data_IF_051907984006
#
_entry.id   IF_051907984006
#
_cell.length_a   1.000
_cell.length_b   1.000
_cell.length_c   1.000
_cell.angle_alpha   90.00
_cell.angle_beta   90.00
_cell.angle_gamma   90.00
#
_symmetry.space_group_name_H-M   'P 1'
#
loop_
_entity.id
_entity.type
_entity.pdbx_description
1 polymer ?
#
# COMPACT_ATOMS: atom_id res chain seq x y z
N UNK A 1 -15.68 -16.83 -29.52
CA UNK A 1 -16.78 -16.69 -28.94
C UNK A 1 -15.93 -17.35 -27.38
N UNK A 2 -15.85 -18.22 -27.12
CA UNK A 2 -15.21 -18.90 -26.00
C UNK A 2 -14.36 -18.01 -25.13
N UNK A 3 -13.67 -16.75 -25.47
CA UNK A 3 -12.82 -16.14 -24.61
C UNK A 3 -13.43 -14.93 -24.26
N UNK A 4 -15.12 -14.93 -24.99
CA UNK A 4 -15.51 -13.72 -24.17
C UNK A 4 -17.03 -14.20 -23.40
N UNK A 5 -17.29 -15.52 -23.09
CA UNK A 5 -17.96 -16.07 -21.93
C UNK A 5 -16.76 -16.64 -21.17
N UNK A 6 -15.59 -16.61 -20.81
CA UNK A 6 -14.63 -16.86 -20.20
C UNK A 6 -14.27 -15.46 -19.42
N UNK A 7 -14.29 -14.08 -20.30
CA UNK A 7 -13.94 -13.23 -18.97
C UNK A 7 -15.11 -12.90 -19.01
N UNK A 8 -16.53 -12.83 -19.38
CA UNK A 8 -17.90 -12.56 -18.90
C UNK A 8 -18.25 -13.33 -17.40
N UNK A 9 -17.48 -14.48 -17.04
CA UNK A 9 -17.64 -15.57 -16.05
C UNK A 9 -16.61 -15.19 -15.09
N UNK A 10 -15.01 -14.62 -15.01
CA UNK A 10 -14.05 -14.16 -14.57
C UNK A 10 -14.59 -13.22 -14.20
N UNK A 11 -15.46 -12.16 -14.63
CA UNK A 11 -15.65 -10.47 -14.15
C UNK A 11 -16.77 -10.71 -13.00
N UNK A 12 -17.56 -11.85 -13.46
CA UNK A 12 -19.13 -12.47 -12.32
C UNK A 12 -18.37 -13.13 -11.15
N UNK A 13 -17.08 -13.90 -10.96
CA UNK A 13 -16.17 -13.97 -10.09
C UNK A 13 -15.58 -13.15 -9.43
N UNK A 14 -14.76 -12.13 -10.06
CA UNK A 14 -14.26 -11.46 -9.14
C UNK A 14 -15.50 -10.53 -8.58
N UNK A 15 -16.98 -9.94 -8.94
CA UNK A 15 -18.27 -9.51 -8.17
C UNK A 15 -18.40 -9.79 -6.71
N UNK A 16 -18.31 -11.61 -7.21
CA UNK A 16 -18.53 -12.57 -5.84
C UNK A 16 -17.54 -12.13 -4.69
N UNK A 17 -16.36 -12.09 -5.19
CA UNK A 17 -15.16 -12.21 -3.90
C UNK A 17 -15.01 -11.00 -3.74
N UNK A 18 -15.38 -9.82 -4.06
CA UNK A 18 -15.78 -8.77 -3.66
C UNK A 18 -17.09 -8.15 -2.72
N UNK A 19 -17.46 -8.75 -2.57
CA UNK A 19 -18.69 -8.62 -1.67
C UNK A 19 -18.15 -9.26 -0.46
N UNK A 20 -16.93 -9.01 -0.33
CA UNK A 20 -16.16 -8.67 1.03
C UNK A 20 -16.38 -7.77 1.68
N UNK A 21 -17.04 -7.83 3.14
CA UNK A 21 -17.36 -6.46 3.68
C UNK A 21 -16.31 -5.47 4.10
N UNK A 22 -16.57 -4.53 2.88
CA UNK A 22 -15.12 -3.54 2.99
C UNK A 22 -15.56 -2.77 4.25
N UNK A 23 -14.85 -2.66 5.35
CA UNK A 23 -14.51 -1.61 6.11
C UNK A 23 -13.63 -0.78 6.10
N UNK A 24 -14.04 0.34 6.36
CA UNK A 24 -13.02 2.07 6.00
C UNK A 24 -12.76 2.15 7.30
N UNK A 25 -11.35 1.92 7.43
CA UNK A 25 -10.63 2.19 9.05
C UNK A 25 -9.57 3.57 8.49
N UNK A 26 -9.96 4.58 9.65
CA UNK A 26 -9.17 6.37 9.38
C UNK A 26 -7.57 5.76 10.28
N UNK A 27 -6.56 5.47 9.40
CA UNK A 27 -5.44 4.55 9.82
C UNK A 27 -4.56 6.06 10.31
N UNK A 28 -4.26 6.72 11.35
CA UNK A 28 -3.47 7.45 11.55
C UNK A 28 -1.86 7.20 12.12
N UNK A 29 -1.16 7.70 12.03
CA UNK A 29 0.47 7.81 12.80
C UNK A 29 0.18 8.30 14.11
N UNK A 30 0.33 7.39 15.07
CA UNK A 30 0.87 8.15 16.37
C UNK A 30 2.47 7.94 17.12
N UNK A 31 2.87 8.51 17.62
CA UNK A 31 3.76 8.92 17.80
C UNK A 31 4.75 7.76 18.23
N UNK A 32 5.79 7.40 18.36
CA UNK A 32 6.58 6.29 18.92
C UNK A 32 6.64 6.43 20.16
N UNK A 33 6.99 5.40 21.17
CA UNK A 33 7.69 5.78 22.59
C UNK A 33 9.10 6.21 22.75
N UNK A 34 9.04 6.97 24.03
CA UNK A 34 10.06 7.49 24.22
C UNK A 34 11.62 6.74 24.10
N UNK A 35 12.53 6.77 23.06
CA UNK A 35 13.78 5.63 22.92
C UNK A 35 13.76 4.88 21.52
N UNK A 36 12.32 5.07 20.96
CA UNK A 36 12.36 4.90 19.69
C UNK A 36 12.43 5.83 18.39
N UNK A 37 12.68 6.02 17.63
CA UNK A 37 12.81 6.72 16.39
C UNK A 37 11.63 6.23 15.62
N UNK A 38 11.16 7.60 14.59
CA UNK A 38 10.15 7.38 13.19
C UNK A 38 11.09 7.26 12.00
N UNK A 39 11.03 5.90 11.33
CA UNK A 39 11.69 5.79 10.16
C UNK A 39 10.79 6.16 8.94
N UNK A 40 10.85 7.18 8.19
CA UNK A 40 10.36 7.43 6.96
C UNK A 40 10.80 7.39 5.81
N UNK A 41 10.57 6.17 5.05
CA UNK A 41 11.55 5.90 3.93
C UNK A 41 10.32 6.17 2.51
N UNK A 42 11.34 7.00 1.50
CA UNK A 42 10.37 6.90 0.16
C UNK A 42 10.84 5.92 -1.05
N UNK A 43 9.75 5.66 -1.78
CA UNK A 43 9.90 4.78 -2.90
C UNK A 43 10.50 5.55 -3.67
N UNK A 44 11.99 4.92 -4.66
CA UNK A 44 11.82 4.99 -5.47
C UNK A 44 11.90 3.72 -6.89
N UNK A 45 11.32 4.89 -8.27
CA UNK A 45 11.64 4.21 -8.96
C UNK A 45 12.14 4.47 -10.77
N UNK A 46 12.88 3.72 -10.96
CA UNK A 46 13.56 4.43 -12.44
C UNK A 46 13.57 3.05 -13.25
N UNK A 47 12.80 3.06 -14.59
CA UNK A 47 12.33 2.28 -15.54
C UNK A 47 14.43 1.59 -16.30
N UNK A 48 14.56 0.27 -15.25
CA UNK A 48 15.65 -0.80 -15.80
C UNK A 48 16.78 0.56 -15.48
N UNK A 49 16.95 1.18 -14.50
CA UNK A 49 17.60 2.06 -14.28
C UNK A 49 18.08 2.42 -12.59
N UNK A 50 19.19 2.86 -12.35
CA UNK A 50 19.76 2.81 -11.06
C UNK A 50 18.62 4.16 -10.37
N UNK A 51 17.67 3.79 -9.56
CA UNK A 51 16.96 4.35 -8.64
C UNK A 51 17.84 5.31 -7.41
N UNK A 52 17.60 6.07 -6.92
CA UNK A 52 18.36 6.85 -5.74
C UNK A 52 17.10 6.85 -4.96
N UNK A 53 17.20 5.94 -3.67
CA UNK A 53 16.25 6.05 -2.65
C UNK A 53 16.86 6.66 -1.38
N UNK A 54 15.71 7.10 -0.68
CA UNK A 54 16.15 8.13 0.48
C UNK A 54 14.84 7.76 1.88
N UNK A 55 15.60 8.80 3.11
CA UNK A 55 14.85 8.73 4.01
C UNK A 55 14.81 9.39 4.99
N UNK A 56 13.86 9.65 5.86
CA UNK A 56 14.18 10.48 7.34
C UNK A 56 14.08 9.81 8.59
N UNK A 57 15.45 9.92 9.18
CA UNK A 57 15.01 9.68 10.89
C UNK A 57 14.68 10.67 11.36
N UNK A 58 13.56 10.63 12.59
CA UNK A 58 12.92 11.17 12.99
C UNK A 58 12.91 10.38 14.44
N UNK A 59 13.08 11.61 15.98
CA UNK A 59 12.83 11.13 17.03
C UNK A 59 11.76 11.20 17.47
N UNK A 60 10.99 10.78 18.73
CA UNK A 60 9.95 10.26 19.23
C UNK A 60 8.83 11.79 19.15
N UNK A 61 9.19 13.22 19.07
CA UNK A 61 8.74 14.35 18.61
C UNK A 61 8.33 14.65 17.33
N UNK A 62 8.79 14.04 16.46
CA UNK A 62 9.39 14.78 15.30
C UNK A 62 10.59 15.50 14.78
N UNK A 63 11.58 15.42 16.03
CA UNK A 63 12.88 16.25 15.57
C UNK A 63 13.43 15.42 14.86
#
# INVERSE_FOLDING_TARGET
MQLMHEYGSAAANGNLVTRRDKSVAMIGWKPPKNMFVKLNTDGAYKENLVAGCGGVIRGSQGE
#
